data_IF_426382858240
#
_entry.id   IF_426382858240
#
_cell.length_a   1.000
_cell.length_b   1.000
_cell.length_c   1.000
_cell.angle_alpha   90.00
_cell.angle_beta   90.00
_cell.angle_gamma   90.00
#
_symmetry.space_group_name_H-M   'P 1'
#
loop_
_entity.id
_entity.type
_entity.pdbx_description
1 polymer ?
#
# COMPACT_ATOMS: atom_id res chain seq x y z
N UNK A 1 -65.45 33.84 -26.38
CA UNK A 1 -64.23 32.75 -26.14
C UNK A 1 -65.12 31.57 -25.11
N UNK A 2 -65.86 30.61 -25.61
CA UNK A 2 -66.68 30.02 -25.04
C UNK A 2 -66.54 29.09 -23.72
N UNK A 3 -66.65 29.28 -22.40
CA UNK A 3 -66.55 29.02 -20.95
C UNK A 3 -66.00 27.49 -21.09
N UNK A 4 -66.43 26.95 -21.89
CA UNK A 4 -66.00 25.14 -22.08
C UNK A 4 -64.67 25.32 -22.47
N UNK A 5 -64.46 26.15 -23.58
CA UNK A 5 -62.97 25.75 -24.54
C UNK A 5 -61.80 26.69 -23.07
N UNK A 6 -62.23 27.86 -22.15
CA UNK A 6 -61.35 28.19 -20.82
C UNK A 6 -60.99 27.00 -19.97
N UNK A 7 -61.86 26.41 -19.61
CA UNK A 7 -61.63 25.29 -18.70
C UNK A 7 -60.77 23.77 -19.78
N UNK A 8 -60.66 23.92 -20.77
CA UNK A 8 -59.89 22.74 -21.62
C UNK A 8 -58.44 23.21 -21.59
N UNK A 9 -58.17 24.44 -21.69
CA UNK A 9 -57.20 25.01 -21.86
C UNK A 9 -56.33 25.45 -20.61
N UNK A 10 -57.18 25.39 -19.62
CA UNK A 10 -56.73 25.26 -17.65
C UNK A 10 -56.29 24.15 -17.35
N UNK A 11 -56.97 23.16 -17.66
CA UNK A 11 -57.02 21.62 -17.20
C UNK A 11 -55.69 20.96 -18.64
N UNK A 12 -55.52 21.69 -19.85
CA UNK A 12 -54.18 21.10 -20.30
C UNK A 12 -53.21 21.69 -19.64
N UNK A 13 -53.08 22.84 -19.04
CA UNK A 13 -52.14 23.60 -18.68
C UNK A 13 -51.58 23.12 -17.24
N UNK A 14 -52.52 22.49 -16.56
CA UNK A 14 -52.54 21.89 -15.10
C UNK A 14 -51.82 20.11 -15.34
N UNK A 15 -52.12 19.65 -16.67
CA UNK A 15 -51.34 18.85 -16.82
C UNK A 15 -50.13 18.61 -17.53
N UNK A 16 -49.79 20.02 -18.15
CA UNK A 16 -48.02 20.08 -18.37
C UNK A 16 -47.41 20.30 -17.26
N UNK A 17 -48.00 20.83 -16.20
CA UNK A 17 -47.09 21.61 -15.04
C UNK A 17 -46.95 20.21 -14.49
N UNK A 18 -47.84 19.02 -14.57
CA UNK A 18 -47.83 17.97 -13.47
C UNK A 18 -46.53 17.07 -14.01
N UNK A 19 -46.78 16.87 -15.48
CA UNK A 19 -46.11 16.01 -16.33
C UNK A 19 -44.43 16.23 -16.11
N UNK A 20 -44.60 17.83 -16.40
CA UNK A 20 -42.57 18.65 -16.15
C UNK A 20 -42.72 17.98 -14.21
N UNK A 21 -43.16 18.45 -13.51
CA UNK A 21 -42.64 18.27 -12.08
C UNK A 21 -42.45 16.33 -11.81
N UNK A 22 -43.19 15.59 -12.32
CA UNK A 22 -43.05 14.61 -12.00
C UNK A 22 -41.81 14.19 -12.94
N UNK A 23 -41.64 14.36 -14.19
CA UNK A 23 -40.19 14.52 -14.81
C UNK A 23 -38.88 14.36 -14.09
N UNK A 24 -39.12 16.24 -13.86
CA UNK A 24 -37.98 16.25 -13.27
C UNK A 24 -37.61 15.58 -11.46
N UNK A 25 -38.81 14.88 -11.01
CA UNK A 25 -38.90 14.53 -10.05
C UNK A 25 -37.85 13.47 -9.88
N UNK A 26 -38.45 12.57 -11.31
CA UNK A 26 -37.45 11.16 -11.79
C UNK A 26 -36.16 11.49 -12.02
N UNK A 27 -35.63 12.40 -12.80
CA UNK A 27 -34.57 13.16 -12.83
C UNK A 27 -33.54 13.50 -11.52
N UNK A 28 -34.27 14.02 -10.72
CA UNK A 28 -33.37 14.28 -9.60
C UNK A 28 -33.51 12.88 -8.90
N UNK A 29 -34.49 12.08 -8.75
CA UNK A 29 -34.19 10.33 -8.10
C UNK A 29 -32.63 10.09 -8.41
N UNK A 30 -33.26 9.96 -10.31
CA UNK A 30 -31.99 9.25 -11.04
C UNK A 30 -30.42 9.62 -10.69
N UNK A 31 -30.55 11.40 -10.10
CA UNK A 31 -29.35 12.22 -10.18
C UNK A 31 -28.64 11.75 -8.87
N UNK A 32 -29.67 11.48 -7.92
CA UNK A 32 -28.87 11.04 -6.33
C UNK A 32 -28.71 9.68 -5.98
N UNK A 33 -29.57 8.79 -6.65
CA UNK A 33 -29.10 7.21 -7.08
C UNK A 33 -27.61 7.51 -7.44
N UNK A 34 -27.11 7.95 -8.72
CA UNK A 34 -26.31 7.86 -9.55
C UNK A 34 -24.65 8.84 -8.61
N UNK A 35 -25.49 9.85 -8.28
CA UNK A 35 -24.19 9.70 -7.29
C UNK A 35 -23.96 9.70 -5.61
N UNK A 36 -25.16 8.64 -5.71
CA UNK A 36 -24.78 7.98 -4.19
C UNK A 36 -24.00 6.61 -4.56
N UNK A 37 -24.28 6.36 -5.53
CA UNK A 37 -23.47 5.12 -6.50
C UNK A 37 -22.05 5.56 -6.22
N UNK A 38 -21.71 6.28 -6.69
CA UNK A 38 -20.59 6.87 -6.81
C UNK A 38 -19.82 7.41 -5.56
N UNK A 39 -20.61 7.95 -4.68
CA UNK A 39 -19.63 8.04 -3.68
C UNK A 39 -19.73 6.85 -2.69
N UNK A 40 -20.26 5.64 -2.91
CA UNK A 40 -20.62 4.11 -2.06
C UNK A 40 -19.00 3.72 -2.77
N UNK A 41 -18.86 4.26 -4.28
CA UNK A 41 -17.88 3.25 -4.96
C UNK A 41 -16.88 4.29 -4.86
N UNK A 42 -16.54 5.44 -4.59
CA UNK A 42 -15.67 6.04 -4.13
C UNK A 42 -15.35 6.03 -2.47
N UNK A 43 -15.87 5.51 -1.73
CA UNK A 43 -15.63 5.26 -0.22
C UNK A 43 -15.22 4.04 0.00
N UNK A 44 -15.31 2.74 -1.18
CA UNK A 44 -14.87 1.16 -0.99
C UNK A 44 -13.26 1.47 -1.47
N UNK A 45 -12.78 2.77 -2.25
CA UNK A 45 -11.64 2.91 -2.49
C UNK A 45 -10.76 3.57 -1.13
N UNK A 46 -11.70 4.39 -0.77
CA UNK A 46 -11.12 5.40 0.45
C UNK A 46 -10.88 4.71 2.05
N UNK A 47 -11.35 3.89 2.17
CA UNK A 47 -11.25 2.94 3.47
C UNK A 47 -9.78 2.83 3.79
N UNK A 48 -9.02 2.13 2.82
CA UNK A 48 -7.16 2.05 3.33
C UNK A 48 -6.87 3.18 3.48
N UNK A 49 -6.84 3.66 4.54
CA UNK A 49 -5.89 5.20 4.90
C UNK A 49 -4.07 4.48 4.61
N UNK A 50 -4.01 5.35 3.71
CA UNK A 50 -2.23 5.27 3.81
C UNK A 50 -1.81 6.17 4.84
N UNK A 51 -0.83 5.19 5.37
CA UNK A 51 -0.07 5.51 6.88
C UNK A 51 0.36 4.53 7.47
N UNK A 52 1.02 4.38 8.31
CA UNK A 52 2.19 3.84 9.00
C UNK A 52 2.02 2.65 10.67
N UNK A 53 0.16 2.87 10.57
CA UNK A 53 -0.38 2.16 11.49
C UNK A 53 -0.68 0.20 11.13
N UNK A 54 -1.28 -0.28 11.84
CA UNK A 54 -1.68 -1.44 11.43
C UNK A 54 -3.05 -1.19 11.05
N UNK A 55 -3.21 -1.72 9.87
CA UNK A 55 -4.10 -1.76 9.09
C UNK A 55 -4.25 -0.46 8.02
N UNK A 56 -3.41 0.09 7.74
CA UNK A 56 -3.36 1.12 7.05
C UNK A 56 -2.36 0.66 5.64
N UNK A 57 -2.88 0.78 4.34
CA UNK A 57 -2.34 0.84 3.36
C UNK A 57 -0.65 1.31 3.41
N UNK A 58 0.46 0.54 3.22
CA UNK A 58 1.82 0.90 2.97
C UNK A 58 1.74 2.29 2.37
N UNK A 59 2.53 2.70 2.05
CA UNK A 59 2.84 3.99 1.16
C UNK A 59 3.82 3.39 0.10
N UNK A 60 3.26 4.02 -1.26
CA UNK A 60 4.07 2.87 -2.45
C UNK A 60 5.26 3.82 -2.62
N UNK A 61 6.62 3.16 -3.11
CA UNK A 61 7.83 4.11 -3.38
C UNK A 61 8.33 3.29 -4.79
N UNK A 62 9.43 3.83 -4.81
CA UNK A 62 10.23 3.18 -6.03
C UNK A 62 11.35 3.28 -5.68
N UNK A 63 12.20 2.75 -5.63
CA UNK A 63 13.52 2.60 -5.83
C UNK A 63 14.75 1.60 -6.45
N UNK A 64 15.66 1.91 -6.59
CA UNK A 64 16.74 1.27 -7.52
C UNK A 64 17.40 -0.39 -7.01
N UNK A 65 17.54 -1.10 -7.39
CA UNK A 65 17.98 -2.17 -6.65
C UNK A 65 20.00 -2.59 -7.13
N UNK A 66 20.57 -3.44 -6.23
CA UNK A 66 21.66 -3.52 -6.78
C UNK A 66 21.68 -3.87 -8.06
N UNK A 67 21.18 -4.82 -9.23
CA UNK A 67 21.24 -4.80 -10.30
C UNK A 67 20.51 -3.71 -11.58
N UNK A 68 20.47 -2.62 -10.83
CA UNK A 68 20.17 -1.38 -11.82
C UNK A 68 18.46 -0.92 -12.04
N UNK A 69 17.53 -2.05 -11.21
CA UNK A 69 16.36 -2.56 -11.67
C UNK A 69 15.59 -1.47 -10.66
N UNK A 70 14.36 -0.67 -11.48
CA UNK A 70 13.56 -0.02 -10.23
C UNK A 70 12.39 -0.94 -10.06
N UNK A 71 12.37 -0.81 -8.84
CA UNK A 71 11.16 -1.46 -7.94
C UNK A 71 10.34 -0.55 -6.91
N UNK A 72 9.15 -0.96 -7.03
CA UNK A 72 8.11 -0.61 -6.45
C UNK A 72 7.17 -1.69 -5.26
N UNK A 73 7.30 -0.96 -4.62
CA UNK A 73 6.21 -1.70 -3.28
C UNK A 73 4.98 -2.00 -3.92
N UNK A 74 4.54 -1.29 -4.93
CA UNK A 74 2.87 -2.08 -5.83
C UNK A 74 3.21 -3.01 -6.55
N UNK A 75 4.91 -3.18 -6.68
CA UNK A 75 5.25 -4.42 -7.85
C UNK A 75 4.55 -5.96 -7.74
N UNK A 76 4.66 -6.15 -5.80
CA UNK A 76 4.68 -7.37 -5.22
C UNK A 76 3.28 -7.21 -4.53
N UNK A 77 1.71 -6.81 -5.58
CA UNK A 77 0.17 -6.94 -4.78
C UNK A 77 0.15 -8.28 -5.03
N UNK A 78 -0.31 -9.02 -4.02
CA UNK A 78 -0.96 -10.33 -3.78
C UNK A 78 0.14 -11.09 -3.50
N UNK A 79 1.69 -10.49 -3.07
CA UNK A 79 2.48 -11.49 -1.71
C UNK A 79 2.25 -10.90 -0.78
N UNK A 80 2.74 -11.31 0.05
CA UNK A 80 2.90 -10.71 1.45
C UNK A 80 4.76 -9.91 1.75
N UNK A 81 4.69 -9.05 1.98
CA UNK A 81 6.07 -8.03 2.10
C UNK A 81 6.73 -8.28 3.39
N UNK A 82 8.09 -8.31 3.71
CA UNK A 82 8.80 -8.20 4.84
C UNK A 82 9.74 -6.70 4.21
N UNK A 83 8.95 -5.59 4.64
CA UNK A 83 10.10 -4.81 4.40
C UNK A 83 10.91 -4.13 5.37
N UNK A 84 12.34 -4.14 5.33
CA UNK A 84 13.14 -3.98 6.10
C UNK A 84 13.89 -3.11 5.56
N UNK A 85 14.58 -2.16 7.10
CA UNK A 85 14.93 -0.44 7.07
C UNK A 85 16.35 -0.96 7.64
N UNK A 86 17.33 -0.86 6.90
CA UNK A 86 19.07 -1.94 7.48
C UNK A 86 20.23 -0.58 6.86
N UNK A 87 21.38 -0.57 7.24
CA UNK A 87 22.96 -0.30 7.32
C UNK A 87 24.03 -1.49 7.19
N UNK A 88 25.10 -0.69 6.71
CA UNK A 88 25.97 -2.05 6.58
C UNK A 88 26.87 -1.95 8.18
N UNK A 89 26.60 -0.76 8.86
CA UNK A 89 27.47 -0.29 9.66
C UNK A 89 26.64 -0.25 11.02
N UNK A 90 25.46 -0.96 11.18
CA UNK A 90 24.10 -1.47 12.41
C UNK A 90 24.40 -2.42 13.08
N UNK A 91 25.09 -2.86 13.81
CA UNK A 91 25.32 -4.32 14.80
C UNK A 91 24.09 -4.82 14.76
N UNK A 92 23.13 -4.50 15.46
CA UNK A 92 21.79 -5.87 14.98
C UNK A 92 21.25 -5.90 13.72
N UNK A 93 21.55 -5.10 12.46
CA UNK A 93 20.97 -5.43 11.20
C UNK A 93 22.28 -6.44 10.62
N UNK A 94 23.44 -6.64 11.22
CA UNK A 94 24.20 -7.35 10.91
C UNK A 94 23.88 -8.72 11.53
N UNK A 95 23.54 -8.68 12.84
CA UNK A 95 23.12 -10.01 13.21
C UNK A 95 21.70 -10.41 12.81
N UNK A 96 20.84 -9.66 12.23
CA UNK A 96 19.48 -10.04 11.87
C UNK A 96 19.24 -10.63 10.47
N UNK A 97 20.63 -10.11 9.21
CA UNK A 97 20.52 -10.58 7.80
C UNK A 97 21.09 -12.15 7.85
N UNK A 98 21.30 -13.27 8.61
CA UNK A 98 21.55 -14.49 8.81
C UNK A 98 20.03 -15.08 8.71
N UNK A 99 19.31 -14.50 9.68
CA UNK A 99 18.47 -15.29 9.82
C UNK A 99 17.39 -14.75 8.72
N UNK A 100 17.48 -13.28 7.92
CA UNK A 100 16.80 -13.14 6.60
C UNK A 100 17.15 -13.85 6.00
N UNK A 101 18.40 -14.30 5.62
CA UNK A 101 18.28 -14.78 4.59
C UNK A 101 18.28 -16.59 4.65
N UNK A 102 18.20 -17.29 5.88
CA UNK A 102 17.47 -18.30 6.29
C UNK A 102 15.88 -18.51 5.83
N UNK A 103 15.64 -17.72 6.29
CA UNK A 103 14.22 -17.50 6.31
C UNK A 103 13.89 -17.71 4.65
N UNK A 104 14.39 -16.69 3.94
CA UNK A 104 14.12 -16.09 2.39
C UNK A 104 14.23 -17.45 1.70
N UNK A 105 15.63 -17.89 1.83
CA UNK A 105 15.41 -19.38 1.03
C UNK A 105 14.68 -20.72 1.56
N UNK A 106 14.11 -20.63 2.59
CA UNK A 106 13.32 -22.09 3.18
C UNK A 106 11.84 -21.98 3.00
N UNK A 107 11.41 -20.26 3.11
CA UNK A 107 10.29 -19.89 3.23
C UNK A 107 9.21 -19.44 2.11
N UNK A 108 10.09 -18.41 1.33
CA UNK A 108 9.55 -17.15 0.90
C UNK A 108 8.52 -17.47 -0.06
N UNK A 109 8.85 -18.66 -0.75
CA UNK A 109 8.31 -18.96 -2.26
C UNK A 109 7.16 -20.03 -1.86
N UNK A 110 7.03 -20.85 -0.39
CA UNK A 110 5.80 -21.52 -0.05
C UNK A 110 4.67 -20.52 0.51
N UNK A 111 5.53 -19.52 1.66
CA UNK A 111 4.56 -18.50 2.27
C UNK A 111 4.09 -17.29 0.98
N UNK A 112 4.85 -17.32 -0.13
CA UNK A 112 4.02 -16.09 -1.18
C UNK A 112 4.62 -15.00 0.01
N UNK A 113 6.02 -14.97 0.05
CA UNK A 113 6.70 -14.14 0.58
C UNK A 113 7.62 -12.97 0.01
N UNK A 114 7.28 -12.38 -0.50
CA UNK A 114 9.00 -11.43 -0.51
C UNK A 114 9.90 -10.65 0.29
N UNK A 115 11.64 -10.64 0.60
CA UNK A 115 11.87 -9.67 1.13
C UNK A 115 12.50 -8.26 0.68
N UNK A 116 12.02 -7.21 0.62
CA UNK A 116 12.56 -5.96 -0.01
C UNK A 116 13.12 -5.16 1.72
N UNK A 117 14.53 -5.56 1.28
CA UNK A 117 15.39 -5.04 2.20
C UNK A 117 16.00 -3.79 1.69
N UNK A 118 15.10 -2.07 1.90
CA UNK A 118 15.72 -1.48 1.99
C UNK A 118 17.34 -0.79 2.78
N UNK A 119 18.19 -0.36 2.35
CA UNK A 119 19.60 0.02 2.56
C UNK A 119 19.00 1.58 2.95
N UNK A 120 19.91 2.20 3.82
CA UNK A 120 19.66 3.86 4.31
C UNK A 120 20.92 4.47 3.73
N UNK A 121 20.83 4.43 1.74
CA UNK A 121 22.04 4.55 1.54
C UNK A 121 23.06 5.72 1.58
N UNK A 122 22.02 6.94 1.61
CA UNK A 122 21.92 8.36 2.32
C UNK A 122 23.03 7.98 3.35
N UNK A 123 22.78 7.64 4.43
CA UNK A 123 23.46 7.31 5.93
C UNK A 123 24.33 6.62 5.90
N UNK A 124 24.66 5.72 4.41
CA UNK A 124 25.60 4.46 4.47
C UNK A 124 27.28 4.96 3.80
N UNK A 125 28.24 3.85 3.65
CA UNK A 125 28.97 4.21 3.12
C UNK A 125 29.10 4.26 1.50
N UNK A 126 27.56 4.19 1.20
CA UNK A 126 27.48 3.89 -0.42
C UNK A 126 27.61 2.70 -0.78
N UNK A 127 27.13 2.76 -2.07
CA UNK A 127 26.55 1.44 -2.94
C UNK A 127 27.32 0.44 -2.35
N UNK A 128 28.76 0.90 -3.06
CA UNK A 128 29.67 -0.50 -2.74
C UNK A 128 30.35 -0.96 -1.63
N UNK A 129 30.16 -0.47 -0.47
CA UNK A 129 29.65 -1.09 1.02
C UNK A 129 28.51 -1.70 1.04
N UNK A 130 27.19 -1.47 0.51
CA UNK A 130 26.32 -2.40 0.34
C UNK A 130 26.37 -3.36 -0.19
N UNK A 131 27.24 -3.53 -1.80
CA UNK A 131 27.80 -4.63 -2.32
C UNK A 131 28.55 -5.30 -1.73
N UNK A 132 29.40 -4.92 -0.98
CA UNK A 132 30.29 -5.69 -0.59
C UNK A 132 29.82 -6.23 0.95
N UNK A 133 28.49 -5.88 1.34
CA UNK A 133 28.32 -6.27 2.63
C UNK A 133 26.92 -7.28 2.07
N UNK A 134 26.42 -7.63 1.24
CA UNK A 134 25.44 -8.41 0.18
C UNK A 134 26.33 -9.70 0.16
N UNK A 135 27.70 -9.71 -0.92
CA UNK A 135 28.28 -10.54 -1.23
C UNK A 135 29.19 -11.27 -0.27
N UNK A 136 29.60 -10.85 0.93
CA UNK A 136 29.75 -11.36 2.44
C UNK A 136 28.93 -12.20 3.02
N UNK A 137 28.15 -11.33 2.99
CA UNK A 137 26.50 -12.21 4.21
C UNK A 137 25.63 -13.12 3.44
N UNK A 138 25.89 -12.95 1.35
CA UNK A 138 25.84 -14.03 0.19
C UNK A 138 23.73 -13.84 0.12
N UNK A 139 23.31 -12.65 0.51
CA UNK A 139 22.25 -12.22 0.77
C UNK A 139 21.61 -12.44 -1.04
N UNK A 140 20.25 -13.14 -1.16
CA UNK A 140 19.53 -13.17 -2.08
C UNK A 140 18.50 -12.31 -2.51
N UNK A 141 18.13 -12.15 -1.09
CA UNK A 141 16.95 -11.59 -1.56
C UNK A 141 16.59 -10.18 -2.22
N UNK A 142 15.99 -9.25 -2.62
CA UNK A 142 16.34 -7.52 -3.23
C UNK A 142 16.86 -6.65 -2.19
N UNK A 143 17.67 -6.24 -2.54
CA UNK A 143 18.45 -4.94 -1.65
C UNK A 143 18.14 -3.71 -2.49
N UNK A 144 17.25 -2.75 -1.82
CA UNK A 144 16.89 -1.74 -2.72
C UNK A 144 17.44 -0.23 -1.83
N UNK A 145 18.03 0.69 -2.88
CA UNK A 145 18.64 1.73 -2.77
C UNK A 145 18.18 3.23 -2.03
N UNK A 146 17.75 3.68 -0.72
CA UNK A 146 17.33 4.89 -0.55
C UNK A 146 18.77 5.72 -0.17
N UNK A 147 18.82 6.56 -1.90
CA UNK A 147 20.39 6.79 -1.68
C UNK A 147 19.39 8.72 -1.16
N UNK A 148 18.69 8.82 -1.37
CA UNK A 148 18.15 10.01 -1.19
C UNK A 148 17.42 10.04 0.05
N UNK A 149 17.01 9.36 0.96
CA UNK A 149 16.66 9.01 2.14
C UNK A 149 15.51 9.27 2.59
N UNK A 150 14.65 9.48 1.35
CA UNK A 150 13.62 9.85 1.34
C UNK A 150 12.46 8.95 2.19
N UNK A 151 12.85 7.63 1.71
CA UNK A 151 11.86 6.50 2.10
C UNK A 151 12.04 5.52 3.48
N UNK A 152 13.23 6.03 3.94
CA UNK A 152 13.68 5.90 5.43
C UNK A 152 13.21 6.63 5.74
N UNK A 153 12.44 8.00 5.87
CA UNK A 153 11.82 9.12 6.87
C UNK A 153 10.64 9.07 6.28
N UNK A 154 9.97 8.95 5.11
CA UNK A 154 8.61 8.46 4.64
C UNK A 154 7.70 7.44 5.64
N UNK A 155 8.77 5.86 5.99
CA UNK A 155 8.39 4.49 7.03
C UNK A 155 9.01 5.52 8.41
N UNK A 156 9.56 6.43 8.60
CA UNK A 156 9.80 6.49 9.80
C UNK A 156 10.84 5.70 10.59
N UNK A 157 11.65 4.75 9.69
CA UNK A 157 12.86 4.15 9.98
C UNK A 157 14.03 4.72 10.41
N UNK A 158 13.55 5.43 11.64
CA UNK A 158 14.72 6.44 11.99
C UNK A 158 15.52 5.73 13.41
N UNK A 159 15.22 4.99 13.79
CA UNK A 159 15.98 3.35 14.40
C UNK A 159 15.93 1.85 12.98
N UNK A 160 17.05 1.50 13.20
CA UNK A 160 17.23 0.60 12.61
C UNK A 160 17.77 -1.00 13.66
N UNK A 161 17.43 -1.98 12.47
CA UNK A 161 16.34 -2.26 11.33
C UNK A 161 14.68 -2.34 11.97
N UNK A 162 13.97 -1.52 10.94
CA UNK A 162 12.46 -1.54 11.44
C UNK A 162 12.17 -2.00 10.29
N UNK A 163 11.15 -2.73 10.91
CA UNK A 163 10.85 -3.89 9.54
C UNK A 163 9.12 -3.74 9.54
N UNK A 164 8.77 -3.54 8.84
CA UNK A 164 6.83 -3.44 8.40
C UNK A 164 6.51 -4.95 7.92
N UNK A 165 5.78 -5.53 8.35
CA UNK A 165 4.87 -6.77 7.37
C UNK A 165 3.73 -6.09 6.90
N UNK A 166 3.75 -6.69 5.48
CA UNK A 166 2.63 -5.98 4.81
C UNK A 166 2.14 -7.35 3.89
N UNK A 167 0.43 -7.43 4.15
CA UNK A 167 -0.04 -8.22 3.68
C UNK A 167 -0.40 -8.58 1.75
N UNK A 168 -1.03 -9.30 1.66
CA UNK A 168 -1.47 -9.30 0.15
C UNK A 168 -2.12 -8.12 -0.25
N UNK A 169 -2.97 -7.41 0.42
CA UNK A 169 -3.56 -6.41 -0.08
C UNK A 169 -2.55 -4.78 0.06
N UNK A 170 -1.63 -5.21 0.48
CA UNK A 170 -0.72 -4.16 1.23
C UNK A 170 -0.75 -3.52 2.37
N UNK A 171 -1.96 -3.88 3.17
CA UNK A 171 -1.78 -3.22 4.60
C UNK A 171 -0.86 -3.88 5.48
N UNK A 172 -0.45 -2.67 6.44
CA UNK A 172 0.56 -3.41 7.27
C UNK A 172 0.00 -4.03 8.29
N UNK A 173 0.88 -5.01 8.84
CA UNK A 173 0.02 -5.91 9.52
C UNK A 173 0.73 -5.91 11.34
N UNK A 174 1.93 -5.47 10.90
CA UNK A 174 2.75 -5.48 11.70
C UNK A 174 4.46 -4.52 11.48
N UNK A 175 4.62 -3.72 12.52
CA UNK A 175 6.07 -2.75 12.80
C UNK A 175 6.63 -3.54 13.68
N UNK A 176 7.82 -3.62 13.23
CA UNK A 176 8.94 -4.15 14.44
C UNK A 176 10.29 -3.01 14.54
N UNK A 177 10.59 -2.76 15.53
CA UNK A 177 11.92 -1.86 15.58
C UNK A 177 12.83 -3.10 16.68
N UNK A 178 13.98 -3.76 15.77
CA UNK A 178 14.97 -4.14 16.49
C UNK A 178 15.15 -5.32 15.55
N UNK A 179 16.17 -6.47 15.88
CA UNK A 179 16.59 -7.44 14.84
C UNK A 179 15.12 -8.25 15.31
N UNK A 180 14.91 -9.26 14.15
CA UNK A 180 14.15 -10.48 14.29
C UNK A 180 15.34 -11.65 13.78
N UNK A 181 14.66 -13.31 14.23
CA UNK A 181 15.04 -14.37 14.08
C UNK A 181 13.97 -15.31 13.45
N UNK A 182 14.61 -15.79 12.63
CA UNK A 182 13.54 -16.74 11.66
C UNK A 182 12.32 -17.13 12.11
N UNK A 183 12.28 -17.58 13.61
CA UNK A 183 11.14 -18.09 14.05
C UNK A 183 10.11 -16.73 14.59
N UNK A 184 10.69 -15.82 14.65
CA UNK A 184 9.32 -14.32 14.43
C UNK A 184 9.26 -14.19 13.36
N UNK A 185 9.71 -14.52 12.16
CA UNK A 185 9.45 -13.90 10.55
C UNK A 185 8.70 -14.78 10.59
N UNK A 186 8.44 -16.42 10.61
CA UNK A 186 7.73 -17.23 10.40
C UNK A 186 6.54 -17.19 11.13
N UNK A 187 6.09 -16.94 12.26
CA UNK A 187 5.28 -16.60 13.39
C UNK A 187 4.50 -15.06 13.12
N UNK A 188 5.24 -14.26 12.31
CA UNK A 188 4.14 -13.09 11.56
C UNK A 188 3.53 -13.22 10.62
N UNK A 189 4.69 -13.96 9.61
CA UNK A 189 4.24 -13.83 8.20
C UNK A 189 2.64 -15.08 8.47
N UNK A 190 3.03 -16.36 9.05
CA UNK A 190 1.96 -16.70 9.51
C UNK A 190 0.43 -16.42 10.11
N UNK A 191 0.74 -15.25 10.58
CA UNK A 191 -0.99 -14.47 11.36
C UNK A 191 -1.15 -13.59 10.06
N UNK A 192 -0.27 -13.20 8.58
CA UNK A 192 -0.76 -12.42 7.61
C UNK A 192 -1.82 -13.23 6.71
N UNK A 193 -3.00 -12.71 5.98
CA UNK A 193 -3.85 -13.38 4.95
C UNK A 193 -3.31 -12.74 3.49
#
# INVERSE_FOLDING_TARGET
MNKRNFALVIVALLIGIFLVNFVQGQQEKKAKEEAAELANESMDLSDAKNGLSKGDRAPDFKLTNLKGKDVSLSDYKGKKVILNFWATWCPPCKAEMPHMQKYYEKNAEKENVEILAVNLTSQDEGERAVRQFVDGYKLTFPILLDEEGEIGEEYRAFTIPTTYMIDTKGEIQHKIVGPMNEDMMKKMVEGMN
#
